data_IF_607171474857
#
_entry.id   IF_607171474857
#
_cell.length_a   1.000
_cell.length_b   1.000
_cell.length_c   1.000
_cell.angle_alpha   90.00
_cell.angle_beta   90.00
_cell.angle_gamma   90.00
#
_symmetry.space_group_name_H-M   'P 1'
#
loop_
_entity.id
_entity.type
_entity.pdbx_description
1 polymer ?
#
# COMPACT_ATOMS: atom_id res chain seq x y z
N UNK A 1 -17.25 -10.00 8.42
CA UNK A 1 -16.33 -9.02 8.90
C UNK A 1 -16.99 -8.02 8.18
N UNK A 2 -17.73 -6.71 8.29
CA UNK A 2 -17.98 -5.69 7.45
C UNK A 2 -17.16 -4.73 6.93
N UNK A 3 -16.49 -4.97 5.83
CA UNK A 3 -15.43 -4.17 4.98
C UNK A 3 -15.76 -4.44 3.92
N UNK A 4 -16.53 -3.00 3.15
CA UNK A 4 -16.84 -3.14 1.90
C UNK A 4 -16.49 -1.55 1.21
N UNK A 5 -15.81 -0.97 1.40
CA UNK A 5 -15.46 0.72 1.06
C UNK A 5 -13.94 0.86 1.15
N UNK A 6 -13.10 0.45 2.44
CA UNK A 6 -11.96 0.81 2.34
C UNK A 6 -10.78 0.35 2.15
N UNK A 7 -11.16 -1.03 2.45
CA UNK A 7 -10.43 -2.42 1.31
C UNK A 7 -10.11 -2.34 0.03
N UNK A 8 -10.97 -2.23 -0.73
CA UNK A 8 -11.15 -2.11 -2.43
C UNK A 8 -9.40 -0.68 -2.45
N UNK A 9 -9.92 0.20 -1.59
CA UNK A 9 -8.69 1.18 -1.32
C UNK A 9 -7.90 0.63 -1.16
N UNK A 10 -7.75 0.23 -0.24
CA UNK A 10 -6.17 -0.19 0.64
C UNK A 10 -5.47 -1.80 -0.64
N UNK A 11 -6.38 -2.52 -1.19
CA UNK A 11 -5.49 -3.70 -1.96
C UNK A 11 -5.49 -2.65 -3.33
N UNK A 12 -6.33 -2.09 -3.62
CA UNK A 12 -5.68 -1.20 -5.35
C UNK A 12 -4.07 0.17 -4.77
N UNK A 13 -4.02 1.08 -3.70
CA UNK A 13 -3.29 1.39 -3.20
C UNK A 13 -1.84 -0.11 -3.23
N UNK A 14 -2.01 -1.32 -2.72
CA UNK A 14 -0.63 -1.67 -2.55
C UNK A 14 -1.08 -2.16 -4.24
N UNK A 15 -1.31 -2.88 -4.90
CA UNK A 15 -0.99 -3.43 -6.29
C UNK A 15 -0.45 -2.11 -7.00
N UNK A 16 -1.01 -1.23 -6.43
CA UNK A 16 -0.58 -0.09 -7.64
C UNK A 16 1.06 0.50 -7.50
N UNK A 17 1.30 0.30 -6.02
CA UNK A 17 2.57 0.13 -5.36
C UNK A 17 3.35 -0.67 -6.06
N UNK A 18 3.43 -2.33 -5.90
CA UNK A 18 3.89 -2.95 -6.64
C UNK A 18 4.31 -2.97 -8.30
N UNK A 19 3.14 -2.30 -8.70
CA UNK A 19 3.55 -1.76 -10.49
C UNK A 19 4.10 -0.73 -10.54
N UNK A 20 3.73 0.54 -9.93
CA UNK A 20 4.36 1.53 -10.24
C UNK A 20 6.09 1.55 -9.66
N UNK A 21 6.19 0.96 -8.65
CA UNK A 21 7.55 0.79 -7.85
C UNK A 21 8.29 -0.44 -8.72
N UNK A 22 7.59 -1.51 -9.20
CA UNK A 22 8.37 -2.92 -10.15
C UNK A 22 9.14 -3.60 -8.58
N UNK A 23 7.97 -3.36 -7.73
CA UNK A 23 8.57 -4.56 -6.29
C UNK A 23 8.20 -5.68 -7.04
N UNK A 24 8.40 -7.14 -6.47
CA UNK A 24 8.73 -8.35 -6.39
C UNK A 24 7.05 -8.57 -5.24
N UNK A 25 5.98 -9.43 -6.01
CA UNK A 25 4.57 -9.40 -4.77
C UNK A 25 5.01 -10.21 -3.42
N UNK A 26 6.08 -10.71 -3.06
CA UNK A 26 6.61 -11.94 -2.03
C UNK A 26 7.45 -10.82 -1.10
N UNK A 27 7.77 -9.53 -1.92
CA UNK A 27 8.53 -8.35 -1.37
C UNK A 27 7.94 -7.42 -0.74
N UNK A 28 6.79 -7.40 -1.15
CA UNK A 28 6.02 -6.41 -0.68
C UNK A 28 4.82 -6.98 0.42
N UNK A 29 4.61 -8.68 0.45
CA UNK A 29 3.89 -9.25 0.95
C UNK A 29 4.56 -9.36 2.83
N UNK A 30 6.22 -9.48 2.44
CA UNK A 30 6.87 -9.47 3.51
C UNK A 30 7.75 -8.72 3.98
N UNK A 31 7.26 -7.12 3.46
CA UNK A 31 7.56 -5.63 3.99
C UNK A 31 7.54 -5.65 5.63
N UNK A 32 8.15 -4.49 6.15
CA UNK A 32 8.48 -4.68 7.43
C UNK A 32 7.34 -3.20 7.44
N UNK A 33 6.70 -2.82 8.39
CA UNK A 33 6.11 -1.61 8.21
C UNK A 33 6.70 -0.23 7.58
N UNK A 34 7.88 -0.23 8.20
CA UNK A 34 9.07 1.17 7.85
C UNK A 34 9.33 0.82 6.46
N UNK A 35 9.57 -0.36 5.79
CA UNK A 35 9.74 -0.40 4.12
C UNK A 35 8.87 -0.19 3.45
N UNK A 36 7.28 -0.33 3.70
CA UNK A 36 6.10 -0.44 2.92
C UNK A 36 5.54 1.59 3.67
N UNK A 37 5.96 2.08 4.33
CA UNK A 37 5.77 3.48 4.41
C UNK A 37 6.82 4.39 3.67
N UNK A 38 7.83 3.67 3.41
CA UNK A 38 8.99 4.40 2.72
C UNK A 38 8.35 4.61 1.04
N UNK A 39 8.15 3.14 0.79
CA UNK A 39 7.24 2.93 -0.59
C UNK A 39 6.12 3.81 -0.80
N UNK A 40 4.85 3.83 0.28
CA UNK A 40 3.83 4.67 0.15
C UNK A 40 4.01 5.80 0.01
N UNK A 41 5.38 6.43 0.85
CA UNK A 41 6.44 7.66 0.46
C UNK A 41 6.03 8.25 -0.86
N UNK A 42 6.99 7.21 -1.38
CA UNK A 42 7.84 7.42 -3.01
C UNK A 42 6.73 7.19 -3.97
N UNK A 43 5.45 6.47 -3.48
CA UNK A 43 3.83 6.60 -4.98
C UNK A 43 3.62 7.65 -5.03
N UNK A 44 2.75 8.48 -3.74
CA UNK A 44 2.20 8.68 -3.90
C UNK A 44 3.53 10.30 -3.91
N UNK A 45 4.71 10.47 -4.18
CA UNK A 45 5.65 11.26 -4.61
C UNK A 45 5.35 11.67 -6.28
N UNK A 46 5.83 10.28 -6.76
CA UNK A 46 5.68 9.93 -8.10
C UNK A 46 4.42 10.19 -8.87
N UNK A 47 3.08 9.82 -8.31
CA UNK A 47 1.75 10.04 -8.40
C UNK A 47 1.62 11.70 -8.35
N UNK A 48 2.25 12.61 -7.34
CA UNK A 48 1.99 13.94 -7.04
C UNK A 48 2.23 14.50 -8.42
N UNK A 49 4.12 14.32 -9.12
CA UNK A 49 4.47 14.87 -9.69
C UNK A 49 3.57 14.57 -11.47
N UNK A 50 3.11 13.46 -11.61
CA UNK A 50 2.08 12.91 -12.47
C UNK A 50 0.72 13.89 -12.52
N UNK A 51 0.17 14.22 -11.45
CA UNK A 51 -1.62 15.26 -11.52
C UNK A 51 -0.92 16.62 -11.07
N UNK A 52 0.44 17.10 -10.82
CA UNK A 52 0.52 18.31 -10.18
C UNK A 52 -0.03 18.76 -8.95
N UNK A 53 -0.81 17.83 -7.92
CA UNK A 53 -0.84 17.46 -6.81
C UNK A 53 -0.51 16.79 -5.50
N UNK A 54 0.72 18.09 -4.86
CA UNK A 54 1.39 16.99 -3.96
C UNK A 54 0.88 16.68 -2.73
N UNK A 55 0.00 15.68 -2.97
CA UNK A 55 -0.69 14.90 -1.49
C UNK A 55 0.47 13.74 -0.52
N UNK A 56 0.50 14.08 0.43
CA UNK A 56 1.15 13.44 0.96
C UNK A 56 0.25 11.96 1.83
N UNK A 57 0.34 10.47 2.14
CA UNK A 57 -0.49 9.68 2.59
C UNK A 57 -0.53 10.07 4.02
N UNK A 58 -1.68 10.18 4.68
CA UNK A 58 -2.26 10.42 6.05
C UNK A 58 -1.62 9.09 6.93
N UNK A 59 -0.91 9.03 7.93
CA UNK A 59 -0.85 8.16 8.72
C UNK A 59 -2.05 6.98 9.15
N UNK A 60 -3.49 7.49 8.88
CA UNK A 60 -4.62 6.50 9.14
C UNK A 60 -4.59 5.54 7.68
N UNK A 61 -4.52 6.09 6.37
CA UNK A 61 -4.08 5.79 5.52
C UNK A 61 -2.95 4.32 5.08
N UNK A 62 -1.70 5.01 6.01
CA UNK A 62 -0.45 4.18 5.87
C UNK A 62 -0.75 2.83 6.88
N UNK A 63 -1.62 2.94 7.57
CA UNK A 63 -2.04 2.02 9.30
C UNK A 63 -3.00 0.86 8.16
N UNK A 64 -4.52 1.29 7.51
CA UNK A 64 -4.89 0.49 6.55
C UNK A 64 -4.73 -0.06 5.64
N UNK A 65 -3.40 0.41 4.93
CA UNK A 65 -2.59 -0.30 3.94
C UNK A 65 -1.95 -1.41 4.63
N UNK A 66 -1.35 -1.38 5.94
CA UNK A 66 -0.58 -2.23 6.05
C UNK A 66 -1.50 -3.28 6.90
N UNK A 67 -2.28 -3.18 7.83
CA UNK A 67 -2.95 -3.99 7.75
C UNK A 67 -3.77 -5.22 7.24
N UNK A 68 -4.40 -4.37 5.79
CA UNK A 68 -4.69 -5.48 4.46
C UNK A 68 -3.42 -6.01 4.18
N UNK A 69 -2.12 -5.43 3.75
CA UNK A 69 -1.25 -6.13 3.37
C UNK A 69 -0.68 -7.50 4.57
N UNK A 70 -0.91 -7.26 6.00
CA UNK A 70 -0.89 -8.55 7.05
C UNK A 70 -2.03 -9.52 6.50
N UNK A 71 -3.19 -9.40 6.70
CA UNK A 71 -4.22 -9.65 6.37
C UNK A 71 -4.09 -11.12 4.97
N UNK A 72 -3.25 -9.98 3.93
CA UNK A 72 -3.08 -11.04 2.82
C UNK A 72 -2.21 -12.01 3.13
N UNK A 73 -0.70 -11.83 3.82
CA UNK A 73 0.28 -12.36 4.52
C UNK A 73 -0.72 -13.81 4.46
N UNK A 74 -1.43 -13.56 6.11
CA UNK A 74 -2.04 -14.40 6.61
C UNK A 74 -3.09 -15.55 6.06
N UNK A 75 -3.84 -14.54 4.77
CA UNK A 75 -4.18 -15.68 3.42
C UNK A 75 -3.30 -16.90 2.71
N UNK A 76 -2.21 -16.14 2.49
CA UNK A 76 -0.80 -16.95 1.67
C UNK A 76 -0.63 -17.68 2.56
N UNK A 77 -0.17 -17.79 3.47
CA UNK A 77 0.20 -18.76 4.58
C UNK A 77 -0.52 -19.74 4.77
N UNK A 78 -1.86 -19.67 4.56
CA UNK A 78 -3.27 -21.25 4.71
C UNK A 78 -2.99 -22.00 3.63
#
# INVERSE_FOLDING_TARGET
MSHSGNDAAYFYILHQVEIDLEIDHQELIDASRGLLDFWLDEWFNRRSNVTGIRRKPTEDLKQGVFDWKEEERELEEE
#
